data_IF_102893017078
#
_entry.id   IF_102893017078
#
_cell.length_a   1.000
_cell.length_b   1.000
_cell.length_c   1.000
_cell.angle_alpha   90.00
_cell.angle_beta   90.00
_cell.angle_gamma   90.00
#
_symmetry.space_group_name_H-M   'P 1'
#
loop_
_entity.id
_entity.type
_entity.pdbx_description
1 polymer ?
#
# COMPACT_ATOMS: atom_id res chain seq x y z
N UNK A 1 -11.76 -25.69 19.75
CA UNK A 1 -12.78 -25.17 18.08
C UNK A 1 -12.01 -24.52 17.98
N UNK A 2 -10.52 -24.18 17.68
CA UNK A 2 -9.78 -23.18 17.70
C UNK A 2 -10.61 -22.30 16.02
N UNK A 3 -10.51 -21.17 16.32
CA UNK A 3 -10.59 -20.45 15.38
C UNK A 3 -9.74 -19.67 14.40
N UNK A 4 -9.27 -20.86 13.30
CA UNK A 4 -8.25 -20.15 12.63
C UNK A 4 -8.00 -18.72 11.76
N UNK A 5 -7.67 -18.29 13.00
CA UNK A 5 -7.50 -16.71 12.95
C UNK A 5 -7.22 -15.99 11.60
N UNK A 6 -7.87 -15.66 10.58
CA UNK A 6 -6.99 -14.08 9.30
C UNK A 6 -5.92 -13.51 10.02
N UNK A 7 -5.06 -14.02 9.87
CA UNK A 7 -3.99 -13.05 10.19
C UNK A 7 -3.24 -12.16 9.00
N UNK A 8 -3.31 -11.30 9.38
CA UNK A 8 -2.69 -10.09 7.89
C UNK A 8 -1.15 -9.80 8.95
N UNK A 9 -0.51 -10.07 7.34
CA UNK A 9 1.09 -9.90 8.29
C UNK A 9 0.86 -8.60 7.28
N UNK A 10 1.71 -7.46 8.25
CA UNK A 10 0.93 -5.68 8.05
C UNK A 10 2.77 -5.65 7.19
N UNK A 11 4.12 -6.60 7.35
CA UNK A 11 5.43 -5.84 7.30
C UNK A 11 5.24 -6.41 5.29
N UNK A 12 4.30 -7.83 5.48
CA UNK A 12 4.19 -8.27 3.90
C UNK A 12 3.40 -6.87 3.08
N UNK A 13 2.75 -6.36 3.90
CA UNK A 13 1.39 -5.25 2.72
C UNK A 13 2.34 -4.33 2.52
N UNK A 14 3.38 -3.70 3.55
CA UNK A 14 4.20 -2.27 3.52
C UNK A 14 5.04 -3.02 2.54
N UNK A 15 5.87 -4.24 2.38
CA UNK A 15 6.74 -4.58 1.43
C UNK A 15 5.90 -4.59 0.37
N UNK A 16 5.13 -5.19 -0.45
CA UNK A 16 3.93 -5.09 -1.56
C UNK A 16 3.56 -3.72 -1.85
N UNK A 17 3.61 -2.60 -1.00
CA UNK A 17 3.07 -1.10 -1.31
C UNK A 17 4.60 -1.16 -1.52
N UNK A 18 5.86 -0.97 -1.02
CA UNK A 18 6.79 -0.62 -1.55
C UNK A 18 7.50 -1.21 -3.26
N UNK A 19 7.35 -2.22 -2.98
CA UNK A 19 7.55 -3.16 -4.69
C UNK A 19 6.35 -2.31 -5.50
N UNK A 20 5.40 -2.01 -5.68
CA UNK A 20 4.41 -1.38 -6.76
C UNK A 20 4.51 0.07 -6.54
N UNK A 21 5.31 1.35 -5.80
CA UNK A 21 5.89 1.94 -5.42
C UNK A 21 7.13 2.09 -6.65
N UNK A 22 8.15 1.14 -6.77
CA UNK A 22 9.40 0.45 -7.52
C UNK A 22 8.79 0.34 -9.09
N UNK A 23 8.01 -0.31 -9.21
CA UNK A 23 6.99 -0.58 -10.34
C UNK A 23 6.98 1.04 -11.04
N UNK A 24 5.63 1.44 -10.33
CA UNK A 24 5.51 3.19 -10.99
C UNK A 24 7.10 3.53 -11.50
N UNK A 25 7.69 3.94 -10.33
CA UNK A 25 8.77 4.86 -10.65
C UNK A 25 9.57 4.46 -11.83
N UNK A 26 9.98 3.10 -11.64
CA UNK A 26 10.80 2.17 -12.56
C UNK A 26 10.07 2.16 -14.57
N UNK A 27 8.84 2.28 -14.56
CA UNK A 27 7.63 2.55 -15.70
C UNK A 27 8.11 3.80 -15.67
N UNK A 28 7.52 4.94 -14.93
CA UNK A 28 8.06 6.44 -15.37
C UNK A 28 9.60 6.91 -15.85
N UNK A 29 10.33 6.07 -14.96
CA UNK A 29 12.11 6.03 -15.81
C UNK A 29 11.98 5.44 -17.08
N UNK A 30 11.38 4.26 -17.53
CA UNK A 30 11.68 3.16 -18.48
C UNK A 30 11.09 4.16 -19.89
N UNK A 31 10.11 4.73 -19.92
CA UNK A 31 9.53 5.84 -20.82
C UNK A 31 9.55 7.23 -21.19
N UNK A 32 10.30 7.32 -20.25
CA UNK A 32 10.84 9.12 -20.79
C UNK A 32 12.48 8.25 -21.32
N UNK A 33 13.13 7.57 -21.13
CA UNK A 33 14.30 7.38 -21.59
C UNK A 33 14.12 6.41 -22.71
N UNK A 34 13.38 5.48 -22.86
CA UNK A 34 13.62 4.51 -24.34
C UNK A 34 12.85 5.46 -25.29
N UNK A 35 11.65 5.55 -25.04
CA UNK A 35 10.67 5.87 -26.22
C UNK A 35 10.21 7.36 -26.34
N UNK A 36 11.14 8.24 -26.00
CA UNK A 36 11.43 9.58 -26.13
C UNK A 36 11.96 9.74 -28.05
N UNK A 37 11.51 8.78 -28.55
CA UNK A 37 11.34 8.83 -30.23
C UNK A 37 11.19 10.15 -30.77
N UNK A 38 11.96 10.72 -30.74
CA UNK A 38 11.18 12.42 -31.61
C UNK A 38 11.05 11.51 -33.09
N UNK A 39 9.24 12.00 -32.87
CA UNK A 39 8.53 11.81 -34.41
C UNK A 39 8.74 12.81 -34.83
N UNK A 40 9.40 13.68 -34.88
CA UNK A 40 9.51 15.10 -35.59
C UNK A 40 11.22 14.58 -36.73
N UNK A 41 11.47 14.11 -36.21
CA UNK A 41 13.21 13.12 -36.96
C UNK A 41 12.35 12.52 -38.44
N UNK A 42 11.10 12.45 -38.54
CA UNK A 42 10.14 11.53 -39.55
C UNK A 42 9.74 12.94 -40.30
N UNK A 43 10.08 13.08 -41.47
CA UNK A 43 9.44 13.83 -42.50
C UNK A 43 7.56 14.06 -42.60
N UNK A 44 7.32 15.29 -42.50
CA UNK A 44 5.29 15.48 -42.05
C UNK A 44 5.11 14.21 -43.68
N UNK A 45 5.54 13.63 -44.64
CA UNK A 45 4.97 13.37 -45.52
C UNK A 45 5.47 11.62 -45.20
N UNK A 46 5.87 11.34 -44.37
CA UNK A 46 6.17 10.01 -44.25
C UNK A 46 4.85 9.40 -43.17
N UNK A 47 4.60 8.26 -44.02
CA UNK A 47 3.32 7.38 -43.32
C UNK A 47 3.69 6.45 -42.01
N UNK A 48 5.13 6.63 -41.78
CA UNK A 48 5.32 5.74 -40.90
C UNK A 48 4.98 6.75 -39.52
N UNK A 49 5.38 8.48 -39.65
CA UNK A 49 5.10 8.84 -38.74
C UNK A 49 3.89 8.92 -37.91
N UNK A 50 3.10 8.98 -38.14
CA UNK A 50 1.40 9.17 -37.94
C UNK A 50 1.59 7.95 -37.39
N UNK A 51 1.24 6.47 -37.79
CA UNK A 51 1.83 5.30 -36.98
C UNK A 51 2.51 5.22 -35.83
N UNK A 52 3.80 5.62 -35.53
CA UNK A 52 4.89 6.02 -34.26
C UNK A 52 4.33 7.57 -33.26
N UNK A 53 3.45 8.15 -33.84
CA UNK A 53 3.05 8.95 -32.69
C UNK A 53 1.75 8.61 -32.27
N UNK A 54 0.70 7.99 -33.15
CA UNK A 54 -0.54 7.22 -32.44
C UNK A 54 0.34 6.27 -31.43
N UNK A 55 0.84 5.53 -31.74
CA UNK A 55 1.60 4.27 -30.97
C UNK A 55 2.27 4.69 -29.39
N UNK A 56 3.40 6.00 -29.50
CA UNK A 56 3.74 6.76 -28.47
C UNK A 56 2.69 7.33 -27.50
N UNK A 57 1.48 7.89 -27.94
CA UNK A 57 0.43 8.09 -26.97
C UNK A 57 -0.17 7.25 -26.58
N UNK A 58 -0.67 6.07 -26.98
CA UNK A 58 -1.06 4.80 -26.54
C UNK A 58 -0.31 4.09 -25.20
N UNK A 59 0.95 4.20 -25.58
CA UNK A 59 2.14 3.73 -24.61
C UNK A 59 2.03 4.43 -23.79
N UNK A 60 2.23 5.77 -23.95
CA UNK A 60 2.53 7.28 -22.64
C UNK A 60 1.10 6.38 -21.75
N UNK A 61 -0.22 6.73 -22.64
CA UNK A 61 -1.34 6.34 -21.17
C UNK A 61 -1.46 5.24 -20.66
N UNK A 62 -0.80 3.87 -21.50
CA UNK A 62 -1.13 2.43 -21.09
C UNK A 62 -0.44 2.94 -19.45
N UNK A 63 0.57 3.40 -19.68
CA UNK A 63 1.96 3.36 -18.80
C UNK A 63 1.68 4.33 -17.29
N UNK A 64 0.85 5.38 -18.00
CA UNK A 64 0.42 6.15 -16.52
C UNK A 64 -0.90 5.99 -16.00
N UNK A 65 -1.63 4.91 -16.89
CA UNK A 65 -2.72 4.06 -16.01
C UNK A 65 -2.14 3.02 -15.34
N UNK A 66 -0.72 2.03 -15.75
CA UNK A 66 -0.31 1.04 -14.77
C UNK A 66 0.52 1.80 -13.81
N UNK A 67 1.08 2.97 -13.93
CA UNK A 67 1.72 3.88 -12.50
C UNK A 67 0.50 4.50 -11.86
N UNK A 68 -0.50 4.95 -12.16
CA UNK A 68 -1.32 5.55 -11.25
C UNK A 68 -1.86 4.68 -10.73
N UNK A 69 -2.18 3.05 -11.19
CA UNK A 69 -2.66 1.62 -10.78
C UNK A 69 -2.34 1.64 -9.85
N UNK A 70 -0.79 1.08 -9.79
CA UNK A 70 0.17 0.57 -8.59
C UNK A 70 0.29 1.87 -7.79
N UNK A 71 0.46 2.99 -7.62
CA UNK A 71 0.44 4.23 -6.80
C UNK A 71 -1.25 3.99 -5.91
N UNK A 72 -1.81 4.18 -6.46
CA UNK A 72 -3.51 3.61 -6.18
C UNK A 72 -3.47 2.46 -4.85
N UNK A 73 -2.65 0.91 -5.52
CA UNK A 73 -3.12 -0.08 -4.44
C UNK A 73 -2.16 0.20 -3.89
N UNK A 74 -0.60 0.50 -3.90
CA UNK A 74 -0.04 1.00 -2.68
C UNK A 74 -0.32 1.59 -1.80
N UNK A 75 -1.08 2.28 -2.23
CA UNK A 75 -1.94 3.69 -0.62
C UNK A 75 -2.86 3.14 -0.09
N UNK A 76 -3.59 2.52 -0.84
CA UNK A 76 -4.61 1.02 -0.13
C UNK A 76 -4.13 0.55 0.56
N UNK A 77 -2.59 -0.31 0.80
CA UNK A 77 -2.07 -1.05 1.41
C UNK A 77 -1.57 -0.57 2.81
N UNK A 78 -1.09 0.73 2.35
CA UNK A 78 -0.49 0.91 3.92
C UNK A 78 -2.21 2.00 4.63
N UNK A 79 -3.29 2.25 3.97
CA UNK A 79 -4.11 2.59 4.22
C UNK A 79 -4.67 1.20 5.16
N UNK A 80 -4.88 -0.02 5.12
CA UNK A 80 -5.08 -0.98 5.45
C UNK A 80 -4.70 -1.26 6.70
N UNK A 81 -3.06 -1.43 6.57
CA UNK A 81 -2.22 -1.50 7.59
C UNK A 81 -2.07 -0.47 8.75
N UNK A 82 -2.12 0.50 8.11
CA UNK A 82 -2.78 1.63 9.49
C UNK A 82 -4.19 1.91 10.22
N UNK A 83 -5.04 1.05 9.75
CA UNK A 83 -6.21 0.62 10.23
C UNK A 83 -5.88 -0.67 11.27
N UNK A 84 -5.33 -1.47 10.58
CA UNK A 84 -4.90 -2.87 11.43
C UNK A 84 -3.90 -2.11 12.79
N UNK A 85 -3.06 -1.49 12.33
CA UNK A 85 -2.20 -1.04 13.80
C UNK A 85 -3.20 -0.04 14.81
N UNK A 86 -4.03 0.73 14.52
CA UNK A 86 -5.03 1.58 15.04
C UNK A 86 -5.87 0.49 15.77
N UNK A 87 -6.60 -0.23 15.37
CA UNK A 87 -7.29 -1.76 15.86
C UNK A 87 -6.47 -1.83 17.00
N UNK A 88 -5.16 -2.45 16.69
CA UNK A 88 -3.58 -3.40 17.51
C UNK A 88 -3.79 -2.26 18.97
N UNK A 89 -3.77 -1.41 18.48
CA UNK A 89 -3.28 -0.29 19.71
C UNK A 89 -4.84 0.15 20.32
N UNK A 90 -6.04 -0.06 20.31
CA UNK A 90 -7.08 0.59 20.62
C UNK A 90 -7.60 -0.49 21.69
N UNK A 91 -7.46 -1.89 21.02
CA UNK A 91 -7.81 -3.28 21.33
C UNK A 91 -6.84 -3.62 23.01
N UNK A 92 -5.27 -3.14 22.91
CA UNK A 92 -3.94 -2.82 23.76
C UNK A 92 -4.44 -1.98 24.81
N UNK A 93 -5.02 -1.09 24.25
CA UNK A 93 -5.58 0.04 25.24
C UNK A 93 -6.33 -0.48 26.46
N UNK A 94 -7.43 -1.50 25.86
CA UNK A 94 -8.40 -1.85 26.70
C UNK A 94 -8.39 -3.20 27.38
N UNK A 95 -7.37 -3.70 26.80
CA UNK A 95 -6.90 -4.63 27.34
C UNK A 95 -5.83 -4.17 28.83
N UNK A 96 -5.26 -3.16 28.42
CA UNK A 96 -4.43 -2.91 29.90
C UNK A 96 -5.41 -1.91 30.51
N UNK A 97 -6.33 -1.39 30.57
CA UNK A 97 -7.35 -0.55 31.27
C UNK A 97 -8.13 -1.85 32.31
N UNK A 98 -8.63 -3.09 31.69
CA UNK A 98 -8.81 -3.86 32.37
C UNK A 98 -8.59 -5.04 33.34
N UNK A 99 -6.55 -5.11 32.72
CA UNK A 99 -5.86 -5.28 33.87
C UNK A 99 -5.79 -4.43 35.33
N UNK A 100 -5.64 -3.87 35.10
CA UNK A 100 -5.62 -2.66 36.12
C UNK A 100 -6.80 -2.33 36.96
N UNK A 101 -8.46 -2.32 36.72
CA UNK A 101 -8.95 -2.64 37.25
C UNK A 101 -9.43 -3.47 37.92
N UNK A 102 -9.27 -4.50 37.58
CA UNK A 102 -8.74 -6.14 38.38
C UNK A 102 -8.07 -6.48 39.14
N UNK A 103 -6.72 -5.70 39.02
CA UNK A 103 -5.66 -5.88 40.61
C UNK A 103 -6.36 -4.91 41.94
N UNK A 104 -7.47 -4.21 41.49
CA UNK A 104 -7.76 -3.11 42.41
C UNK A 104 -8.51 -4.38 43.94
N UNK A 105 -9.35 -5.71 42.95
CA UNK A 105 -10.13 -6.38 44.10
C UNK A 105 -9.69 -7.04 44.97
N UNK A 106 -8.17 -7.12 44.88
CA UNK A 106 -7.29 -8.31 45.65
C UNK A 106 -6.49 -7.66 46.85
N UNK A 107 -6.34 -6.48 47.45
CA UNK A 107 -5.92 -5.98 48.17
C UNK A 107 -7.05 -5.60 49.77
N UNK A 108 -8.55 -5.79 49.61
CA UNK A 108 -9.32 -6.01 51.02
C UNK A 108 -9.14 -7.18 51.78
N UNK A 109 -8.22 -7.13 52.94
CA UNK A 109 -7.94 -7.82 53.63
C UNK A 109 -9.03 -8.11 54.63
N UNK A 110 -8.47 -9.17 55.50
CA UNK A 110 -9.37 -10.14 56.73
C UNK A 110 -10.01 -9.44 57.55
N UNK A 111 -11.10 -9.48 58.00
CA UNK A 111 -11.62 -9.26 58.74
C UNK A 111 -11.42 -10.69 59.65
N UNK A 112 -10.74 -10.31 60.96
CA UNK A 112 -10.66 -11.28 61.85
C UNK A 112 -12.24 -11.73 62.69
N UNK A 113 -12.02 -13.09 62.19
CA UNK A 113 -13.30 -13.34 63.18
C UNK A 113 -12.66 -14.13 65.25
N UNK A 114 -13.22 -13.47 65.87
CA UNK A 114 -13.24 -13.55 67.49
C UNK A 114 -14.35 -13.58 67.62
#
# INVERSE_FOLDING_TARGET
MTADGFSVDLAELDELARRLLAVADGGRGHVVWRFGIDATRLAESDPLREAVTVYQRSLYAALDRLCGGAERTAAALHAIAAEYRTTDEELAARFARLADTGAGEHDGGSTAIT
#
